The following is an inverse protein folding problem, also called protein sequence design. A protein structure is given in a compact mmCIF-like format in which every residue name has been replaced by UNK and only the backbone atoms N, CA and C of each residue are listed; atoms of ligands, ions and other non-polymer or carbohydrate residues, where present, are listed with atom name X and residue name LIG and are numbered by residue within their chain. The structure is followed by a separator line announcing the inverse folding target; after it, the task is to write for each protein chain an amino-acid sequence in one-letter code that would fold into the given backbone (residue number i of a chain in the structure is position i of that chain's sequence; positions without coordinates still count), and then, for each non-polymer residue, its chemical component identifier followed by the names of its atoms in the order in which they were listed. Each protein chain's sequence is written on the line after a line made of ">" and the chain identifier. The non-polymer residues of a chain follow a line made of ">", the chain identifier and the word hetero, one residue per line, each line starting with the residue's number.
data_IF_540532807268
#
_entry.id   IF_540532807268
#
_cell.length_a   1.000
_cell.length_b   1.000
_cell.length_c   1.000
_cell.angle_alpha   90.00
_cell.angle_beta   90.00
_cell.angle_gamma   90.00
#
_symmetry.space_group_name_H-M   'P 1'
#
loop_
_entity.id
_entity.type
_entity.pdbx_description
1 polymer ?
#
# COMPACT_ATOMS: atom_id res chain seq x y z
N UNK A 1 -18.74 -6.34 -10.78
CA UNK A 1 -17.84 -5.24 -11.01
C UNK A 1 -16.80 -6.45 -11.99
N UNK A 2 -16.90 -5.74 -13.58
CA UNK A 2 -16.75 -6.81 -14.50
C UNK A 2 -15.29 -6.50 -14.23
N UNK A 3 -15.13 -8.30 -14.60
CA UNK A 3 -13.65 -9.06 -15.01
C UNK A 3 -12.28 -8.47 -15.86
N UNK A 4 -12.08 -7.24 -16.26
CA UNK A 4 -11.13 -6.44 -16.85
C UNK A 4 -10.23 -5.95 -15.67
N UNK A 5 -9.22 -5.59 -16.19
CA UNK A 5 -8.28 -5.14 -15.27
C UNK A 5 -8.43 -3.40 -15.53
N UNK A 6 -8.54 -2.73 -14.13
CA UNK A 6 -8.76 -1.45 -14.49
C UNK A 6 -7.66 -0.23 -14.34
N UNK A 7 -6.40 -1.14 -14.58
CA UNK A 7 -5.06 -0.94 -14.08
C UNK A 7 -4.87 0.79 -13.06
N UNK A 8 -5.69 0.78 -12.09
CA UNK A 8 -5.93 1.35 -11.02
C UNK A 8 -4.34 1.16 -10.17
N UNK A 9 -4.26 2.29 -9.71
CA UNK A 9 -2.67 2.52 -8.87
C UNK A 9 -3.42 2.07 -7.29
N UNK A 10 -2.56 0.74 -6.93
CA UNK A 10 -2.99 0.36 -5.89
C UNK A 10 -1.70 0.16 -4.75
N UNK A 11 -1.92 0.34 -3.26
CA UNK A 11 -0.83 0.81 -2.22
C UNK A 11 -1.18 -0.30 -1.18
N UNK A 12 -0.21 -0.73 -0.38
CA UNK A 12 -0.03 -1.54 0.52
C UNK A 12 -0.79 -0.06 1.80
N UNK A 13 -1.11 -1.22 2.88
CA UNK A 13 -1.64 -0.20 3.92
C UNK A 13 -0.44 0.58 4.60
N UNK A 14 1.00 -0.47 4.46
CA UNK A 14 2.27 0.18 4.88
C UNK A 14 3.09 1.44 4.37
N UNK A 15 2.49 1.48 3.02
CA UNK A 15 2.96 3.20 2.26
C UNK A 15 2.52 4.01 3.12
N UNK A 16 3.87 4.84 2.70
CA UNK A 16 3.81 6.41 3.32
C UNK A 16 2.59 7.06 2.68
N UNK A 17 2.44 6.51 1.58
CA UNK A 17 0.59 7.40 0.72
C UNK A 17 -0.25 7.03 1.64
N UNK A 18 -0.46 5.88 2.41
CA UNK A 18 -1.52 5.09 2.55
C UNK A 18 -1.57 6.19 3.97
N UNK A 19 -0.57 5.63 4.60
CA UNK A 19 -0.18 6.08 6.23
C UNK A 19 -0.29 7.62 6.49
N UNK A 20 -0.18 8.51 5.59
CA UNK A 20 -0.68 9.73 5.21
C UNK A 20 -2.13 10.56 4.77
N UNK A 21 -2.18 9.27 4.35
CA UNK A 21 -4.25 9.58 3.64
C UNK A 21 -5.47 8.96 4.72
N UNK A 22 -4.57 8.57 6.13
CA UNK A 22 -5.49 8.22 6.94
C UNK A 22 -5.11 8.66 8.21
N UNK A 23 -6.30 8.83 8.90
CA UNK A 23 -6.23 9.48 10.70
C UNK A 23 -4.89 9.01 11.31
N UNK A 24 -3.74 9.32 11.68
CA UNK A 24 -2.94 8.69 12.50
C UNK A 24 -3.10 7.87 13.57
N UNK A 25 -3.93 8.22 14.57
CA UNK A 25 -4.52 7.49 16.04
C UNK A 25 -4.93 5.98 15.35
N UNK A 26 -5.58 6.01 14.31
CA UNK A 26 -6.58 5.02 13.66
C UNK A 26 -5.37 4.01 13.38
N UNK A 27 -4.50 4.64 12.50
CA UNK A 27 -3.19 3.91 11.63
C UNK A 27 -2.42 2.95 12.94
N UNK A 28 -1.75 3.80 13.81
CA UNK A 28 -1.12 3.53 14.90
C UNK A 28 -1.90 2.60 15.53
N UNK A 29 -3.22 2.34 15.81
CA UNK A 29 -3.73 1.37 16.68
C UNK A 29 -3.73 0.21 15.61
N UNK A 30 -4.16 0.25 14.78
CA UNK A 30 -4.50 -0.66 13.65
C UNK A 30 -3.35 -1.18 13.10
N UNK A 31 -2.43 -0.65 12.60
CA UNK A 31 -1.28 -1.17 11.51
C UNK A 31 0.02 -0.74 11.99
N UNK A 32 -0.03 0.40 13.25
CA UNK A 32 1.49 0.33 13.80
C UNK A 32 2.46 -0.91 14.59
N UNK A 33 1.63 -2.08 14.82
CA UNK A 33 2.19 -2.95 15.24
C UNK A 33 2.60 -3.91 14.23
N UNK A 34 2.07 -3.88 13.51
CA UNK A 34 2.25 -4.50 12.05
C UNK A 34 3.50 -4.07 11.61
N UNK A 35 3.71 -2.77 11.30
CA UNK A 35 4.65 -1.62 10.38
C UNK A 35 6.08 -2.37 10.92
N UNK A 36 5.89 -2.42 12.58
CA UNK A 36 6.89 -2.88 13.17
C UNK A 36 7.79 -4.29 13.13
N UNK A 37 6.59 -5.01 12.27
CA UNK A 37 6.69 -6.49 12.13
C UNK A 37 7.10 -6.91 11.11
N UNK A 38 6.62 -6.21 10.00
CA UNK A 38 6.72 -6.73 8.69
C UNK A 38 7.97 -5.83 8.17
N UNK A 39 8.63 -6.47 6.88
CA UNK A 39 9.70 -5.63 6.12
C UNK A 39 9.11 -4.88 5.09
N UNK A 40 8.81 -3.54 5.40
CA UNK A 40 8.00 -2.60 5.46
C UNK A 40 9.13 -2.12 3.84
N UNK A 41 9.89 -2.25 3.77
CA UNK A 41 10.73 -1.63 2.71
C UNK A 41 11.15 -2.49 1.40
N UNK A 42 11.00 -4.00 1.67
CA UNK A 42 10.59 -4.76 0.85
C UNK A 42 9.22 -5.28 0.10
N UNK A 43 8.16 -4.65 1.11
CA UNK A 43 6.57 -4.67 0.58
C UNK A 43 6.61 -3.49 -0.30
N UNK A 44 7.13 -2.31 -0.35
CA UNK A 44 6.99 -0.99 -0.94
C UNK A 44 7.97 -1.18 -2.45
N UNK A 45 8.83 -2.14 -2.24
CA UNK A 45 9.86 -2.34 -3.50
C UNK A 45 9.00 -3.36 -4.42
N UNK A 46 8.40 -4.34 -3.87
CA UNK A 46 7.46 -4.95 -4.66
C UNK A 46 6.32 -4.99 -5.28
N UNK A 47 5.62 -3.48 -4.27
CA UNK A 47 4.51 -2.86 -4.42
C UNK A 47 4.81 -1.88 -5.72
N UNK A 48 5.86 -1.25 -6.01
CA UNK A 48 6.23 -0.30 -6.82
C UNK A 48 6.70 -0.98 -8.06
N UNK A 49 7.06 -2.02 -8.32
CA UNK A 49 7.35 -3.18 -9.23
C UNK A 49 6.16 -4.14 -9.88
N UNK A 50 5.35 -4.22 -9.04
CA UNK A 50 3.69 -4.16 -9.56
C UNK A 50 2.96 -3.20 -10.24
N UNK A 51 3.19 -2.26 -9.36
CA UNK A 51 2.45 -0.85 -10.09
C UNK A 51 3.13 -0.42 -11.44
N UNK A 52 4.28 -0.15 -11.57
CA UNK A 52 5.21 -0.04 -12.99
C UNK A 52 4.64 -1.02 -13.94
N UNK A 53 4.40 -2.19 -13.94
CA UNK A 53 3.99 -2.88 -14.89
C UNK A 53 2.68 -3.09 -15.00
N UNK A 54 1.46 -2.86 -13.94
CA UNK A 54 0.34 -3.34 -14.19
C UNK A 54 -0.67 -1.97 -14.40
N UNK A 55 -0.03 -0.72 -13.44
CA UNK A 55 -0.86 0.73 -13.34
C UNK A 55 -0.65 1.28 -14.41
N UNK A 56 -1.50 2.11 -15.29
CA UNK A 56 -1.39 2.80 -16.24
C UNK A 56 -1.77 4.00 -15.62
N UNK A 57 -2.01 4.80 -14.75
CA UNK A 57 -2.71 6.01 -13.80
C UNK A 57 -2.00 6.31 -12.76
#
# INVERSE_FOLDING_TARGET
>A
LAGVELGLAVYHAVEPEFKEAVDADVYEEQVGMMEMVLEVDEIIEEMTSIREQFCKY
#
